data_IF_730538435764
#
_entry.id   IF_730538435764
#
_cell.length_a   1.000
_cell.length_b   1.000
_cell.length_c   1.000
_cell.angle_alpha   90.00
_cell.angle_beta   90.00
_cell.angle_gamma   90.00
#
_symmetry.space_group_name_H-M   'P 1'
#
loop_
_entity.id
_entity.type
_entity.pdbx_description
1 polymer ?
#
# COMPACT_ATOMS: atom_id res chain seq x y z
N UNK A 1 14.45 -13.44 2.85
CA UNK A 1 14.18 -12.17 3.10
C UNK A 1 14.45 -12.02 4.71
N UNK A 2 15.00 -11.49 5.47
CA UNK A 2 14.60 -10.97 6.78
C UNK A 2 13.12 -10.86 7.51
N UNK A 3 12.52 -12.16 8.06
CA UNK A 3 11.61 -11.48 8.79
C UNK A 3 10.47 -10.68 9.24
N UNK A 4 9.83 -9.94 8.88
CA UNK A 4 9.21 -8.72 9.03
C UNK A 4 7.95 -9.20 9.56
N UNK A 5 7.64 -8.06 10.73
CA UNK A 5 6.26 -7.93 11.49
C UNK A 5 5.40 -7.39 10.92
N UNK A 6 5.55 -6.40 10.10
CA UNK A 6 4.49 -5.46 9.37
C UNK A 6 5.08 -4.88 7.94
N UNK A 7 3.85 -5.00 6.75
CA UNK A 7 4.51 -4.59 5.61
C UNK A 7 3.72 -3.18 5.15
N UNK A 8 4.41 -2.46 4.76
CA UNK A 8 3.52 -0.90 4.58
C UNK A 8 3.99 -0.61 2.98
N UNK A 9 2.78 -0.57 2.43
CA UNK A 9 2.73 0.00 1.08
C UNK A 9 2.41 1.57 0.82
N UNK A 10 3.07 2.65 0.29
CA UNK A 10 2.67 4.23 0.35
C UNK A 10 3.29 3.91 -0.97
N UNK A 11 1.35 4.95 -1.75
CA UNK A 11 1.29 4.87 -3.39
C UNK A 11 1.46 6.64 -3.38
N UNK A 12 1.29 6.90 -4.81
CA UNK A 12 0.86 8.01 -5.27
C UNK A 12 0.31 8.23 -6.18
N UNK A 13 -0.97 8.39 -6.70
CA UNK A 13 -1.55 8.26 -7.92
C UNK A 13 -2.26 9.70 -8.12
N UNK A 14 -1.77 10.46 -9.22
CA UNK A 14 -2.33 11.56 -9.65
C UNK A 14 -2.29 12.82 -8.11
N UNK A 15 -3.66 13.16 -7.57
CA UNK A 15 -3.96 14.00 -6.91
C UNK A 15 -4.21 13.22 -5.40
N UNK A 16 -4.11 11.86 -5.82
CA UNK A 16 -4.48 10.80 -4.53
C UNK A 16 -3.07 10.17 -4.03
N UNK A 17 -3.08 10.03 -2.42
CA UNK A 17 -1.71 9.03 -1.76
C UNK A 17 -2.90 8.41 -1.07
N UNK A 18 -2.33 7.01 -1.00
CA UNK A 18 -2.81 6.04 -0.40
C UNK A 18 -1.47 5.40 0.67
N UNK A 19 -2.01 4.60 1.24
CA UNK A 19 -0.74 3.64 2.13
C UNK A 19 -1.95 2.39 2.52
N UNK A 20 -0.78 1.32 2.59
CA UNK A 20 -1.55 -0.07 3.77
C UNK A 20 -1.05 0.02 4.35
N UNK A 21 -1.39 -0.68 5.78
CA UNK A 21 -0.76 -1.88 6.62
C UNK A 21 -1.44 -3.14 6.81
N UNK A 22 -0.38 -4.23 6.73
CA UNK A 22 -0.54 -5.61 6.91
C UNK A 22 0.53 -6.33 7.88
N UNK A 23 0.07 -7.30 9.01
CA UNK A 23 1.02 -7.95 9.56
C UNK A 23 1.27 -8.92 8.72
N UNK A 24 2.84 -9.39 8.54
CA UNK A 24 2.93 -10.26 8.08
C UNK A 24 2.51 -11.62 8.01
N UNK A 25 1.76 -12.23 9.31
CA UNK A 25 1.18 -13.33 9.45
C UNK A 25 0.28 -13.57 8.70
N UNK A 26 -0.47 -12.56 8.65
CA UNK A 26 -1.82 -12.17 7.34
C UNK A 26 -1.50 -12.55 6.36
N UNK A 27 -0.30 -12.35 5.28
CA UNK A 27 0.07 -11.65 4.27
C UNK A 27 -0.71 -13.08 3.46
N UNK A 28 -0.02 -14.27 3.71
CA UNK A 28 -0.25 -15.78 3.27
C UNK A 28 -1.75 -15.99 3.31
N UNK A 29 -2.47 -15.62 4.60
CA UNK A 29 -3.86 -15.60 3.90
C UNK A 29 -4.60 -14.33 2.84
N UNK A 30 -3.89 -13.84 2.78
CA UNK A 30 -4.38 -12.43 2.05
C UNK A 30 -4.32 -12.94 0.50
N UNK A 31 -3.42 -13.34 0.50
CA UNK A 31 -2.37 -13.69 -1.06
C UNK A 31 -3.87 -14.37 -2.22
N UNK A 32 -4.91 -15.21 -1.82
CA UNK A 32 -5.46 -15.92 -2.47
C UNK A 32 -6.35 -14.99 -2.95
N UNK A 33 -6.71 -14.32 -2.39
CA UNK A 33 -7.86 -13.18 -2.43
C UNK A 33 -7.55 -12.22 -3.16
N UNK A 34 -6.48 -11.58 -3.53
CA UNK A 34 -5.97 -11.08 -4.19
C UNK A 34 -5.39 -11.64 -5.58
N UNK A 35 -5.28 -12.31 -5.97
CA UNK A 35 -4.91 -13.06 -7.15
C UNK A 35 -5.08 -12.48 -8.59
N UNK A 36 -6.66 -11.93 -8.35
CA UNK A 36 -7.12 -11.21 -9.73
C UNK A 36 -6.11 -9.64 -10.22
N UNK A 37 -5.57 -8.99 -8.85
CA UNK A 37 -5.49 -7.67 -8.76
C UNK A 37 -4.18 -7.82 -9.93
N UNK A 38 -4.12 -6.64 -10.23
CA UNK A 38 -3.29 -6.16 -11.50
C UNK A 38 -3.03 -4.89 -11.75
N UNK A 39 -1.87 -4.72 -12.16
CA UNK A 39 -1.51 -2.71 -12.10
C UNK A 39 -2.67 -2.45 -13.29
N UNK A 40 -3.52 -1.52 -12.99
CA UNK A 40 -4.60 -0.56 -13.88
C UNK A 40 -3.93 -0.19 -15.34
N UNK A 41 -2.85 0.46 -14.92
CA UNK A 41 -2.14 0.89 -16.07
C UNK A 41 -1.82 0.41 -17.19
N UNK A 42 -1.58 -1.58 -17.25
CA UNK A 42 -1.69 -2.26 -18.12
C UNK A 42 -2.83 -2.75 -18.50
N UNK A 43 -3.78 -2.76 -17.98
CA UNK A 43 -5.02 -2.98 -19.12
C UNK A 43 -5.83 -2.73 -20.03
N UNK A 44 -5.98 -3.72 -21.04
CA UNK A 44 -6.76 -3.02 -21.86
C UNK A 44 -8.34 -2.78 -21.38
N UNK A 45 -8.70 -3.55 -20.65
CA UNK A 45 -10.68 -3.28 -20.36
C UNK A 45 -10.90 -2.61 -19.14
N UNK A 46 -10.19 -1.35 -18.51
CA UNK A 46 -10.10 -0.60 -17.25
C UNK A 46 -11.34 -0.50 -16.74
N UNK A 47 -12.14 -0.02 -17.08
CA UNK A 47 -13.81 -0.22 -16.68
C UNK A 47 -14.18 -1.54 -16.08
N UNK A 48 -14.54 -2.47 -17.09
CA UNK A 48 -14.58 -3.41 -16.57
C UNK A 48 -13.77 -4.54 -15.41
N UNK A 49 -12.26 -4.32 -15.23
CA UNK A 49 -11.94 -4.88 -14.48
C UNK A 49 -12.06 -4.05 -12.92
N UNK A 50 -11.89 -2.90 -13.05
CA UNK A 50 -12.81 -1.84 -11.98
C UNK A 50 -13.92 -2.40 -11.09
N UNK A 51 -15.03 -3.01 -11.91
CA UNK A 51 -16.04 -3.27 -11.68
C UNK A 51 -16.13 -4.49 -10.95
N UNK A 52 -15.03 -5.49 -12.01
CA UNK A 52 -15.15 -6.81 -11.59
C UNK A 52 -14.52 -6.99 -10.24
N UNK A 53 -13.90 -6.07 -9.76
CA UNK A 53 -12.44 -6.15 -8.67
C UNK A 53 -13.27 -4.94 -7.08
N UNK A 54 -13.90 -4.53 -7.62
CA UNK A 54 -14.98 -3.50 -6.40
C UNK A 54 -15.69 -4.91 -6.43
N UNK A 55 -16.35 -5.37 -6.84
CA UNK A 55 -16.96 -6.55 -6.34
C UNK A 55 -16.06 -7.61 -5.08
N UNK A 56 -15.34 -8.17 -5.87
CA UNK A 56 -14.13 -8.77 -4.98
C UNK A 56 -13.73 -7.87 -3.57
N UNK A 57 -13.04 -6.68 -3.65
CA UNK A 57 -13.04 -6.40 -2.61
C UNK A 57 -13.80 -6.63 -2.04
N UNK A 58 -15.40 -6.02 -1.92
CA UNK A 58 -16.63 -6.13 -1.32
C UNK A 58 -16.52 -7.32 -1.11
N UNK A 59 -16.91 -8.51 -1.32
CA UNK A 59 -17.16 -9.63 -1.30
C UNK A 59 -16.29 -10.57 -0.43
N UNK A 60 -14.80 -9.99 -0.58
CA UNK A 60 -14.02 -10.84 0.03
C UNK A 60 -13.47 -10.03 1.38
N UNK A 61 -14.13 -8.62 1.72
CA UNK A 61 -13.58 -7.73 2.70
C UNK A 61 -12.37 -7.36 2.92
N UNK A 62 -11.75 -6.78 1.95
CA UNK A 62 -10.54 -6.82 1.98
C UNK A 62 -9.60 -6.28 2.67
N UNK A 63 -10.47 -4.97 2.36
CA UNK A 63 -9.90 -3.58 3.52
C UNK A 63 -10.06 -4.47 5.02
N UNK A 64 -11.22 -4.71 5.55
CA UNK A 64 -11.20 -5.28 6.79
C UNK A 64 -10.14 -6.04 7.55
N UNK A 65 -9.35 -6.71 6.49
CA UNK A 65 -8.50 -7.85 6.97
C UNK A 65 -6.94 -6.74 6.91
N UNK A 66 -6.80 -5.74 6.27
CA UNK A 66 -5.28 -4.47 6.41
C UNK A 66 -5.59 -3.86 8.08
N UNK A 67 -4.32 -3.88 8.74
CA UNK A 67 -4.30 -2.93 9.69
C UNK A 67 -4.79 -1.86 9.79
N UNK A 68 -4.10 -1.12 8.90
CA UNK A 68 -4.78 0.56 8.78
C UNK A 68 -4.95 0.35 6.96
N UNK A 69 -5.78 1.28 6.29
CA UNK A 69 -5.18 1.59 5.08
C UNK A 69 -6.25 3.17 4.84
N UNK A 70 -5.55 3.87 4.14
CA UNK A 70 -5.82 5.34 4.21
C UNK A 70 -5.74 5.54 2.52
N UNK A 71 -6.85 6.57 2.39
CA UNK A 71 -6.51 7.15 0.80
C UNK A 71 -6.89 8.05 1.04
N UNK A 72 -6.03 9.59 0.81
CA UNK A 72 -6.39 10.71 0.91
C UNK A 72 -5.67 11.80 -0.68
N UNK A 73 -6.25 12.91 -0.59
CA UNK A 73 -5.34 13.64 -1.26
C UNK A 73 -4.13 14.11 -0.91
N UNK A 74 -3.22 14.21 -2.27
CA UNK A 74 -1.92 14.50 -1.77
C UNK A 74 -1.53 16.12 -0.99
N UNK A 75 -2.50 16.83 -1.20
CA UNK A 75 -2.60 18.05 -0.01
C UNK A 75 -2.45 17.79 1.70
N UNK A 76 -2.72 16.42 1.67
CA UNK A 76 -2.71 16.18 3.30
C UNK A 76 -1.61 15.11 3.41
N UNK A 77 -0.89 14.87 2.54
CA UNK A 77 0.70 14.31 2.81
C UNK A 77 1.14 13.89 4.19
N UNK A 78 1.34 15.30 4.71
CA UNK A 78 1.58 15.63 6.02
C UNK A 78 0.99 14.75 7.23
N UNK A 79 -0.32 14.24 6.88
CA UNK A 79 -1.09 13.49 7.97
C UNK A 79 -1.02 12.54 7.63
N UNK A 80 -0.69 11.61 6.17
CA UNK A 80 -0.55 10.58 5.88
C UNK A 80 0.93 10.13 6.43
N UNK A 81 1.98 10.72 6.55
CA UNK A 81 3.22 10.33 7.27
C UNK A 81 3.16 10.60 8.79
N UNK A 82 2.39 11.60 9.53
CA UNK A 82 2.01 12.03 10.85
C UNK A 82 1.31 10.13 11.35
N UNK A 83 0.78 9.59 10.15
CA UNK A 83 -0.23 8.76 11.13
C UNK A 83 0.89 7.01 11.16
N UNK A 84 1.77 7.25 9.93
CA UNK A 84 2.46 5.84 9.68
C UNK A 84 3.85 6.28 10.41
N UNK A 85 3.68 7.30 11.08
CA UNK A 85 4.96 7.93 12.49
C UNK A 85 4.18 7.41 13.73
N UNK A 86 2.85 7.83 13.83
CA UNK A 86 2.74 7.42 14.71
C UNK A 86 2.56 5.44 14.97
N UNK A 87 2.39 5.15 13.96
CA UNK A 87 2.37 3.55 13.82
C UNK A 87 3.21 3.12 14.38
N UNK A 88 4.64 3.58 14.02
CA UNK A 88 6.61 3.36 14.36
C UNK A 88 6.29 3.39 15.71
N UNK A 89 5.78 4.46 16.37
CA UNK A 89 6.22 4.92 17.80
C UNK A 89 5.23 3.72 18.47
N UNK A 90 4.57 2.93 18.19
CA UNK A 90 3.41 2.15 19.04
C UNK A 90 3.78 0.90 18.75
N UNK A 91 4.90 0.96 17.63
CA UNK A 91 5.13 -0.62 17.22
C UNK A 91 6.96 -0.59 17.78
N UNK A 92 7.71 0.20 18.12
CA UNK A 92 9.16 0.68 18.24
C UNK A 92 9.78 -0.68 18.15
N UNK A 93 9.78 -1.74 18.29
CA UNK A 93 10.08 -3.17 18.77
C UNK A 93 9.75 -4.25 17.69
N UNK A 94 9.17 -4.04 16.51
CA UNK A 94 8.73 -4.49 15.00
C UNK A 94 9.43 -4.25 14.41
N UNK A 95 9.34 -5.05 13.38
CA UNK A 95 10.48 -4.97 11.98
C UNK A 95 9.77 -4.56 10.81
N UNK A 96 9.47 -3.82 10.30
CA UNK A 96 8.94 -3.16 9.31
C UNK A 96 9.77 -3.43 8.09
N UNK A 97 8.62 -3.75 7.06
CA UNK A 97 9.15 -3.35 5.53
C UNK A 97 8.02 -2.95 5.02
N UNK A 98 9.31 -1.91 4.44
CA UNK A 98 8.22 -0.60 3.78
C UNK A 98 8.66 -0.47 2.09
N UNK A 99 7.68 -0.45 1.31
CA UNK A 99 7.95 0.23 0.00
C UNK A 99 7.32 1.33 -0.27
N UNK A 100 7.65 2.19 -1.09
CA UNK A 100 7.19 3.63 -0.98
C UNK A 100 7.37 4.34 -2.86
N UNK A 101 6.50 4.39 -3.25
CA UNK A 101 6.35 4.83 -4.97
C UNK A 101 7.81 5.86 -4.84
N UNK A 102 8.51 5.52 -6.23
CA UNK A 102 10.19 5.68 -6.26
C UNK A 102 10.04 7.59 -6.28
N UNK A 103 9.13 8.46 -6.66
CA UNK A 103 9.18 10.06 -6.30
C UNK A 103 9.47 10.06 -5.02
N UNK A 104 9.05 9.35 -4.13
CA UNK A 104 8.75 9.82 -2.85
C UNK A 104 9.61 9.30 -1.72
N UNK A 105 10.04 8.19 -2.48
CA UNK A 105 11.36 7.48 -1.67
C UNK A 105 12.14 7.99 -0.92
N UNK A 106 12.74 9.16 -1.85
CA UNK A 106 14.26 10.19 -0.98
C UNK A 106 13.52 10.62 0.36
N UNK A 107 12.17 10.75 0.28
CA UNK A 107 11.65 11.98 1.23
C UNK A 107 11.39 11.44 2.07
N UNK A 108 10.73 9.92 2.26
CA UNK A 108 10.31 9.27 3.20
C UNK A 108 11.76 8.51 3.61
N UNK A 109 12.55 8.14 2.77
CA UNK A 109 13.62 7.29 4.01
C UNK A 109 14.82 8.89 4.50
N UNK A 110 14.25 9.91 4.27
CA UNK A 110 15.19 10.31 5.21
C UNK A 110 14.12 11.06 6.17
N UNK A 111 13.18 11.16 6.19
CA UNK A 111 11.63 11.11 7.18
C UNK A 111 12.20 9.75 8.52
N UNK A 112 12.18 8.29 7.57
CA UNK A 112 12.25 7.07 8.62
C UNK A 112 13.79 7.06 9.62
N UNK A 113 14.46 7.62 8.53
CA UNK A 113 16.59 7.58 8.98
C UNK A 113 16.31 9.04 10.41
N UNK A 114 15.30 10.01 10.54
CA UNK A 114 15.53 10.29 11.88
C UNK A 114 14.96 10.30 12.82
N UNK A 115 13.94 8.72 12.75
CA UNK A 115 13.06 8.41 13.91
C UNK A 115 13.59 7.47 14.44
N UNK A 116 14.02 6.24 13.83
CA UNK A 116 14.65 5.26 13.99
C UNK A 116 15.00 4.26 12.72
N UNK A 117 15.81 4.38 11.96
CA UNK A 117 16.04 3.27 10.73
C UNK A 117 16.35 2.02 11.00
N UNK A 118 16.85 1.43 12.36
CA UNK A 118 17.33 0.23 12.82
C UNK A 118 16.48 -0.97 12.34
N UNK A 119 15.10 -1.08 12.92
CA UNK A 119 13.90 -1.68 12.64
C UNK A 119 13.55 -1.20 11.11
N UNK A 120 14.04 -0.20 10.42
CA UNK A 120 12.69 -0.05 9.13
C UNK A 120 13.58 -0.54 8.19
N UNK A 121 13.18 -1.05 7.05
CA UNK A 121 13.45 -1.23 5.69
C UNK A 121 12.56 -0.37 5.11
N UNK A 122 13.05 0.17 4.38
CA UNK A 122 12.99 0.82 3.31
C UNK A 122 13.32 0.39 1.77
N UNK A 123 12.40 0.29 0.95
CA UNK A 123 13.13 0.09 -0.68
C UNK A 123 11.73 1.13 -1.33
N UNK A 124 12.43 0.91 -2.56
CA UNK A 124 11.37 2.00 -3.73
C UNK A 124 10.78 0.77 -4.20
N UNK A 125 9.55 1.06 -5.15
CA UNK A 125 8.15 0.11 -5.15
C UNK A 125 9.35 -0.71 -6.50
N UNK A 126 9.95 -0.07 -7.66
CA UNK A 126 10.52 -0.87 -8.45
C UNK A 126 11.41 -1.38 -8.38
N UNK A 127 12.24 -1.67 -6.88
CA UNK A 127 13.04 -3.15 -6.45
C UNK A 127 12.08 -3.91 -5.64
N UNK A 128 10.65 -3.80 -5.46
CA UNK A 128 9.62 -5.09 -5.31
C UNK A 128 10.10 -6.32 -6.41
N UNK A 129 10.28 -7.52 -6.40
CA UNK A 129 10.07 -8.74 -7.30
C UNK A 129 8.95 -9.08 -7.73
N UNK A 130 8.57 -8.82 -9.08
CA UNK A 130 7.48 -9.33 -9.47
C UNK A 130 6.48 -10.75 -8.99
N UNK A 131 6.71 -11.21 -8.11
CA UNK A 131 6.26 -12.40 -7.94
C UNK A 131 6.30 -12.39 -6.16
N UNK A 132 6.54 -11.62 -5.54
CA UNK A 132 6.59 -11.64 -3.84
C UNK A 132 5.19 -11.09 -3.61
N UNK A 133 4.92 -11.45 -2.28
CA UNK A 133 3.56 -11.68 -1.04
C UNK A 133 3.66 -9.93 -1.31
N UNK A 134 4.82 -8.85 -1.14
CA UNK A 134 4.86 -7.48 -0.94
C UNK A 134 4.51 -7.14 -2.26
N UNK A 135 5.24 -7.32 -3.17
CA UNK A 135 4.48 -7.22 -4.70
C UNK A 135 2.79 -6.95 -5.06
N UNK A 136 2.28 -8.44 -4.51
CA UNK A 136 0.66 -8.48 -5.27
C UNK A 136 0.18 -7.51 -4.01
N UNK A 137 0.66 -7.50 -2.80
CA UNK A 137 -0.12 -6.49 -1.88
C UNK A 137 -0.29 -5.10 -2.34
N UNK A 138 1.04 -4.47 -2.99
CA UNK A 138 1.30 -3.53 -3.53
C UNK A 138 -0.05 -2.97 -4.76
N UNK A 139 -0.43 -4.10 -5.37
CA UNK A 139 -1.38 -3.68 -6.49
C UNK A 139 -2.82 -3.68 -5.18
N UNK A 140 -2.96 -3.74 -4.12
CA UNK A 140 -4.12 -3.61 -3.80
C UNK A 140 -4.37 -2.28 -3.61
N UNK A 141 -3.29 -1.42 -2.88
CA UNK A 141 -3.16 -0.23 -3.18
C UNK A 141 -3.60 0.82 -4.54
N UNK A 142 -2.87 0.13 -5.77
CA UNK A 142 -2.77 0.98 -6.60
C UNK A 142 -4.38 0.50 -7.03
N UNK A 143 -5.05 -0.31 -6.98
CA UNK A 143 -6.31 -0.96 -7.51
C UNK A 143 -6.90 -0.13 -6.64
N UNK A 144 -7.01 -0.16 -5.32
CA UNK A 144 -8.05 1.11 -4.34
C UNK A 144 -7.79 2.59 -4.81
N UNK A 145 -6.35 3.29 -5.05
CA UNK A 145 -6.36 3.86 -5.77
C UNK A 145 -7.05 4.52 -7.02
N UNK A 146 -7.00 3.74 -7.84
CA UNK A 146 -7.71 3.83 -9.01
C UNK A 146 -9.26 3.71 -8.83
N UNK A 147 -9.52 2.98 -7.60
CA UNK A 147 -11.14 3.20 -7.55
C UNK A 147 -11.60 4.22 -6.91
N UNK A 148 -10.70 4.87 -6.00
CA UNK A 148 -11.37 6.02 -5.26
C UNK A 148 -11.34 7.15 -6.49
N UNK A 149 -10.40 7.25 -7.37
CA UNK A 149 -10.41 7.86 -8.48
C UNK A 149 -11.65 7.90 -9.05
N UNK A 150 -12.06 6.74 -9.72
CA UNK A 150 -13.34 7.05 -10.18
C UNK A 150 -14.60 7.16 -9.38
N UNK A 151 -14.69 6.78 -8.11
CA UNK A 151 -15.50 7.62 -7.32
C UNK A 151 -15.59 9.05 -7.38
N UNK A 152 -15.02 9.56 -7.67
CA UNK A 152 -15.23 11.13 -6.92
C UNK A 152 -14.53 11.92 -8.90
N UNK A 153 -14.72 10.78 -9.90
CA UNK A 153 -14.61 11.38 -11.31
C UNK A 153 -15.89 10.91 -11.43
N UNK A 154 -17.18 12.01 -11.33
CA UNK A 154 -18.57 12.04 -11.33
C UNK A 154 -18.59 11.99 -12.98
N UNK A 155 -19.30 10.70 -13.79
CA UNK A 155 -20.10 11.03 -15.10
C UNK A 155 -21.25 11.50 -14.32
#
# INVERSE_FOLDING_TARGET
>A
MKEFDYYIYIDYSENYLGYLIIENKRIREFLPMISKFAYYRKLKHKKAYINSIRKLVDKNKICSRLCRLKIRKTESTPEIYSDILEFFKKNDNRLMFISVDNKQFINFRKLVNIIDGKNIKVIKESELKKHTPEYKISLVLDTLLNLARLKNDKF
#
